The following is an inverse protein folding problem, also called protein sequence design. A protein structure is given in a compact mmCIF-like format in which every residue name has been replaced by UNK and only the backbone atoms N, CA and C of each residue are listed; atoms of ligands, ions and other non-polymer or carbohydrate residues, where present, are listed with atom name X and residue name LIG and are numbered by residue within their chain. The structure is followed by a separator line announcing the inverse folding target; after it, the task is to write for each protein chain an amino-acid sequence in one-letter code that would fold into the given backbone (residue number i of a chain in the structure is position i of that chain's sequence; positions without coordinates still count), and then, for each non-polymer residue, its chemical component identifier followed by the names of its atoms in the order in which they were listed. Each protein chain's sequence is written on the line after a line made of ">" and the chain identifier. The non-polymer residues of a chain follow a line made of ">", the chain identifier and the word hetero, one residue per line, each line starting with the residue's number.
data_IF_743034767703
#
_entry.id   IF_743034767703
#
_cell.length_a   1.000
_cell.length_b   1.000
_cell.length_c   1.000
_cell.angle_alpha   90.00
_cell.angle_beta   90.00
_cell.angle_gamma   90.00
#
_symmetry.space_group_name_H-M   'P 1'
#
loop_
_entity.id
_entity.type
_entity.pdbx_description
1 polymer ?
#
# COMPACT_ATOMS: atom_id res chain seq x y z
N UNK A 1 15.35 -8.23 7.41
CA UNK A 1 13.87 -7.77 7.20
C UNK A 1 13.80 -7.80 8.57
N UNK A 2 12.92 -6.20 8.45
CA UNK A 2 12.40 -5.74 9.79
C UNK A 2 10.70 -5.92 9.39
N UNK A 3 9.75 -6.18 10.28
CA UNK A 3 9.02 -6.71 9.97
C UNK A 3 8.10 -6.04 9.85
N UNK A 4 8.72 -4.36 10.02
CA UNK A 4 7.56 -3.06 9.40
C UNK A 4 7.51 -3.05 8.41
N UNK A 5 8.70 -3.01 7.38
CA UNK A 5 8.89 -2.97 5.96
C UNK A 5 7.88 -3.90 5.22
N UNK A 6 8.20 -5.27 5.37
CA UNK A 6 7.48 -6.33 5.21
C UNK A 6 5.92 -5.94 4.81
N UNK A 7 5.29 -5.98 5.97
CA UNK A 7 3.66 -5.57 6.39
C UNK A 7 3.41 -4.43 5.39
N UNK A 8 4.03 -3.17 5.63
CA UNK A 8 3.47 -2.00 4.59
C UNK A 8 3.70 -2.55 2.94
N UNK A 9 4.34 -3.40 2.78
CA UNK A 9 4.61 -3.33 1.51
C UNK A 9 3.27 -4.35 0.86
N UNK A 10 2.92 -5.44 2.05
CA UNK A 10 1.87 -6.60 1.44
C UNK A 10 0.55 -6.07 1.75
N UNK A 11 0.44 -5.13 2.47
CA UNK A 11 -0.98 -4.16 2.78
C UNK A 11 -1.17 -3.45 1.86
N UNK A 12 0.11 -2.56 0.81
CA UNK A 12 -0.39 -1.86 -0.04
C UNK A 12 -0.49 -3.04 -1.63
N UNK A 13 -0.32 -4.04 -1.26
CA UNK A 13 -0.76 -5.51 -2.77
C UNK A 13 -1.60 -5.83 -2.48
N UNK A 14 -2.14 -6.05 -0.74
CA UNK A 14 -3.74 -6.47 -0.66
C UNK A 14 -4.78 -5.63 -1.03
N UNK A 15 -4.47 -4.64 -1.45
CA UNK A 15 -5.42 -3.28 -1.12
C UNK A 15 -5.67 -3.36 -2.79
N UNK A 16 -6.87 -3.40 -3.20
CA UNK A 16 -7.42 -3.57 -4.76
C UNK A 16 -7.44 -2.69 -5.33
N UNK A 17 -6.95 -1.43 -4.85
CA UNK A 17 -6.43 -0.09 -5.84
C UNK A 17 -4.66 -0.55 -6.19
N UNK A 18 -3.91 -1.21 -5.47
CA UNK A 18 -2.86 -1.35 -5.27
C UNK A 18 -1.64 -0.08 -4.99
N UNK A 19 -2.50 1.03 -4.35
CA UNK A 19 -1.84 1.97 -3.46
C UNK A 19 -2.81 2.65 -2.38
N UNK A 20 -1.60 2.92 -1.25
CA UNK A 20 -2.28 3.40 0.10
C UNK A 20 -1.53 4.61 0.53
N UNK A 21 -2.64 5.73 1.27
CA UNK A 21 -1.96 6.77 1.39
C UNK A 21 -1.07 6.74 3.00
N UNK A 22 -0.88 7.01 3.46
CA UNK A 22 0.16 6.87 4.97
C UNK A 22 -0.98 7.09 5.90
N UNK A 23 -1.95 7.80 6.20
CA UNK A 23 -3.24 7.71 6.81
C UNK A 23 -3.72 6.19 6.48
N UNK A 24 -3.85 6.41 5.80
CA UNK A 24 -4.64 4.55 5.66
C UNK A 24 -3.95 3.34 5.79
N UNK A 25 -2.73 3.33 5.96
CA UNK A 25 -1.72 2.39 6.16
C UNK A 25 -1.31 2.65 8.05
N UNK A 26 -1.67 4.03 8.23
CA UNK A 26 -1.75 4.33 9.80
C UNK A 26 -2.94 3.67 10.28
N UNK A 27 -4.52 3.84 9.92
CA UNK A 27 -5.40 3.35 9.97
C UNK A 27 -5.37 1.39 9.85
N UNK A 28 -4.46 1.03 9.64
CA UNK A 28 -4.12 -0.63 9.25
C UNK A 28 -3.30 -0.93 10.74
N UNK A 29 -2.21 0.09 10.81
CA UNK A 29 -1.05 -0.34 11.65
C UNK A 29 -1.86 0.75 13.50
N UNK A 30 -2.49 0.45 14.16
CA UNK A 30 -2.30 1.09 15.35
C UNK A 30 -1.80 0.99 16.19
N UNK A 31 -0.77 0.01 15.93
CA UNK A 31 0.91 0.20 16.83
C UNK A 31 1.80 1.48 15.95
N UNK A 32 1.23 1.87 14.58
CA UNK A 32 2.34 2.84 14.23
C UNK A 32 1.71 4.28 14.24
N UNK A 33 2.60 5.55 14.21
CA UNK A 33 2.40 6.54 14.32
C UNK A 33 2.19 7.26 12.52
N UNK A 34 2.43 7.81 11.85
CA UNK A 34 2.68 8.19 10.28
C UNK A 34 3.30 8.87 10.36
N UNK A 35 3.99 9.17 11.27
CA UNK A 35 5.60 9.53 11.06
C UNK A 35 6.72 8.15 10.97
N UNK A 36 6.07 7.42 11.69
CA UNK A 36 7.29 6.11 11.72
C UNK A 36 6.79 5.80 10.16
N UNK A 37 5.65 5.54 9.67
CA UNK A 37 4.98 5.10 8.48
C UNK A 37 5.93 5.55 7.58
N UNK A 38 6.10 6.95 8.04
CA UNK A 38 6.62 7.65 6.52
C UNK A 38 8.11 7.73 6.64
N UNK A 39 8.51 7.08 7.73
CA UNK A 39 10.05 6.82 7.76
C UNK A 39 10.24 5.70 7.10
N UNK A 40 9.71 4.72 7.42
CA UNK A 40 9.51 3.55 6.62
C UNK A 40 9.74 3.59 4.78
N UNK A 41 8.33 4.07 4.38
CA UNK A 41 8.26 4.45 3.24
C UNK A 41 9.25 5.39 2.55
N UNK A 42 9.77 6.08 2.96
CA UNK A 42 11.23 6.69 2.32
C UNK A 42 12.63 5.74 2.25
N UNK A 43 12.24 5.36 3.02
CA UNK A 43 13.56 3.83 3.44
C UNK A 43 13.24 3.01 2.16
N UNK A 44 12.33 2.10 1.79
CA UNK A 44 11.79 1.81 1.10
C UNK A 44 11.74 2.31 -0.23
N UNK A 45 11.45 3.37 -0.58
CA UNK A 45 11.80 4.62 -1.87
C UNK A 45 13.02 4.72 -2.09
N UNK A 46 14.15 4.86 -0.90
CA UNK A 46 15.29 4.79 -1.36
C UNK A 46 15.98 3.74 -1.91
N UNK A 47 15.49 2.61 -1.57
CA UNK A 47 15.47 1.29 -1.92
C UNK A 47 14.58 0.69 -3.47
N UNK A 48 14.10 1.31 -4.06
CA UNK A 48 13.53 1.61 -5.00
C UNK A 48 12.36 0.49 -5.00
N UNK A 49 11.94 -0.18 -3.86
CA UNK A 49 10.95 -0.96 -3.45
C UNK A 49 9.39 -0.33 -3.70
N UNK A 50 9.53 0.79 -2.94
CA UNK A 50 7.92 1.39 -3.04
C UNK A 50 8.27 2.90 -4.25
N UNK A 51 7.03 3.90 -4.27
CA UNK A 51 7.19 4.56 -5.62
C UNK A 51 6.07 5.27 -4.72
N UNK A 52 6.15 6.96 -4.37
CA UNK A 52 5.00 7.85 -4.41
C UNK A 52 4.16 8.10 -5.82
N UNK A 53 3.00 8.22 -5.59
CA UNK A 53 2.39 9.08 -6.96
C UNK A 53 1.57 9.93 -6.19
N UNK A 54 1.45 10.88 -6.51
CA UNK A 54 0.35 11.88 -6.27
C UNK A 54 -0.41 11.76 -7.06
N UNK A 55 -1.51 12.41 -6.29
CA UNK A 55 -3.03 12.61 -6.55
C UNK A 55 -3.40 13.02 -7.71
N UNK A 56 -4.41 13.11 -8.32
CA UNK A 56 -4.88 13.77 -9.37
C UNK A 56 -6.16 13.58 -10.43
N UNK A 57 -7.53 14.18 -9.59
CA UNK A 57 -6.84 16.24 -9.35
C UNK A 57 -6.41 15.54 -7.82
N UNK A 58 -5.79 16.55 -7.52
CA UNK A 58 -5.60 17.27 -5.99
C UNK A 58 -6.98 17.80 -5.51
N UNK A 59 -7.22 17.51 -4.04
CA UNK A 59 -8.07 18.26 -3.35
C UNK A 59 -7.69 18.66 -2.16
N UNK A 60 -8.38 19.35 -1.32
CA UNK A 60 -7.82 19.59 0.04
C UNK A 60 -8.71 18.77 0.65
N UNK A 61 -8.35 18.54 2.38
CA UNK A 61 -8.59 17.44 3.04
C UNK A 61 -8.47 16.19 2.49
N UNK A 62 -7.99 15.81 1.40
CA UNK A 62 -7.46 14.19 0.86
C UNK A 62 -5.93 14.06 0.88
N UNK A 63 -5.50 13.11 0.75
CA UNK A 63 -4.15 12.75 0.56
C UNK A 63 -3.59 13.23 -0.83
N UNK A 64 -2.79 14.14 -0.51
CA UNK A 64 -1.53 14.57 -1.54
C UNK A 64 -1.07 13.69 -2.87
N UNK A 65 -0.60 12.16 -1.82
CA UNK A 65 0.22 11.02 -2.15
C UNK A 65 0.07 10.13 -1.39
N UNK A 66 -0.43 8.88 -2.52
CA UNK A 66 -0.44 7.39 -2.68
C UNK A 66 1.34 7.14 -2.39
N UNK A 67 1.35 5.79 -2.17
CA UNK A 67 2.17 4.98 -1.92
C UNK A 67 1.99 3.89 -2.78
N UNK A 68 2.69 2.88 -3.76
CA UNK A 68 2.63 1.97 -4.44
C UNK A 68 3.75 1.48 -4.72
N UNK A 69 3.87 -0.29 -4.88
CA UNK A 69 4.88 -1.06 -5.02
C UNK A 69 5.42 -1.40 -6.20
N UNK A 70 6.53 -0.91 -6.38
CA UNK A 70 7.51 -1.26 -7.49
C UNK A 70 7.31 -2.39 -7.92
N UNK A 71 7.74 -2.87 -9.50
CA UNK A 71 7.49 -4.21 -9.92
C UNK A 71 9.22 -4.65 -9.27
N UNK A 72 10.64 -4.09 -8.59
CA UNK A 72 11.15 -4.69 -7.59
C UNK A 72 11.14 -5.15 -6.52
N UNK A 73 10.36 -4.31 -6.01
CA UNK A 73 9.49 -4.67 -4.61
C UNK A 73 8.49 -5.89 -4.41
N UNK A 74 8.08 -5.94 -5.89
CA UNK A 74 7.09 -7.26 -5.76
C UNK A 74 7.92 -8.46 -6.49
N UNK A 75 8.93 -8.48 -6.67
CA UNK A 75 9.64 -9.37 -7.19
C UNK A 75 10.77 -9.72 -5.86
N UNK A 76 11.18 -8.49 -4.90
CA UNK A 76 12.14 -8.75 -3.64
C UNK A 76 11.20 -9.31 -2.59
N UNK A 77 9.97 -8.96 -2.65
CA UNK A 77 8.56 -10.07 -1.52
C UNK A 77 8.60 -11.20 -2.14
N UNK A 78 8.12 -11.62 -3.91
CA UNK A 78 7.98 -12.98 -3.19
C UNK A 78 9.51 -13.59 -3.73
N UNK A 79 10.71 -13.49 -3.32
CA UNK A 79 12.05 -13.87 -3.37
C UNK A 79 11.86 -14.13 -2.11
N UNK A 80 11.33 -13.47 -0.94
CA UNK A 80 11.33 -13.44 0.04
C UNK A 80 10.53 -14.42 1.27
N UNK A 81 9.69 -15.05 -0.42
CA UNK A 81 8.67 -15.92 0.35
C UNK A 81 7.48 -15.66 0.94
N UNK A 82 7.26 -14.33 1.00
CA UNK A 82 5.84 -13.61 1.93
C UNK A 82 4.70 -13.27 0.56
N UNK A 83 5.21 -13.87 -0.84
CA UNK A 83 3.90 -13.10 -1.61
C UNK A 83 2.62 -14.23 -1.40
N UNK A 84 2.77 -15.15 -0.60
CA UNK A 84 1.49 -16.24 -0.82
C UNK A 84 0.59 -15.96 -0.07
N UNK A 85 0.77 -15.03 1.18
CA UNK A 85 0.36 -14.15 2.14
C UNK A 85 -1.11 -13.43 1.72
N UNK A 86 -0.17 -12.71 0.16
CA UNK A 86 -1.12 -11.72 0.27
C UNK A 86 -2.56 -11.82 0.10
N UNK A 87 -2.92 -12.64 -0.88
CA UNK A 87 -4.45 -13.59 -1.19
C UNK A 87 -5.41 -13.36 0.45
N UNK A 88 -4.89 -13.88 1.23
CA UNK A 88 -5.84 -14.00 2.89
C UNK A 88 -5.61 -12.75 3.29
N UNK A 89 -4.40 -11.97 3.30
CA UNK A 89 -4.52 -10.57 3.54
C UNK A 89 -5.50 -9.95 2.81
N UNK A 90 -5.88 -9.95 1.57
CA UNK A 90 -6.70 -9.06 0.72
C UNK A 90 -8.05 -9.77 1.44
N UNK A 91 -8.48 -10.55 1.24
CA UNK A 91 -10.06 -10.83 1.69
C UNK A 91 -10.01 -9.99 3.27
N UNK A 92 -8.98 -10.05 4.28
CA UNK A 92 -8.76 -9.52 5.49
C UNK A 92 -9.28 -8.42 5.48
N UNK A 93 -8.60 -7.45 4.55
CA UNK A 93 -8.61 -5.45 3.88
C UNK A 93 -9.91 -5.32 3.85
N UNK A 94 -10.63 -6.62 2.92
CA UNK A 94 -11.84 -6.07 2.39
C UNK A 94 -12.94 -6.45 3.44
N UNK A 95 -12.64 -7.31 4.84
CA UNK A 95 -13.34 -7.30 5.84
C UNK A 95 -13.27 -6.13 6.86
N UNK A 96 -12.60 -4.84 6.35
CA UNK A 96 -12.08 -4.15 7.86
C UNK A 96 -13.25 -3.21 7.73
N UNK A 97 -13.85 -2.61 9.07
CA UNK A 97 -14.64 -2.04 9.55
C UNK A 97 -13.94 -0.31 9.49
N UNK A 98 -14.18 0.12 8.22
CA UNK A 98 -13.45 0.83 7.65
C UNK A 98 -14.60 2.35 8.55
N UNK A 99 -13.90 3.24 9.49
CA UNK A 99 -14.12 4.72 9.13
C UNK A 99 -14.89 5.35 8.14
N UNK A 100 -15.47 6.73 8.35
CA UNK A 100 -15.96 6.94 7.32
C UNK A 100 -14.93 8.25 6.37
N UNK A 101 -14.02 8.64 7.80
CA UNK A 101 -12.68 9.01 7.03
C UNK A 101 -12.06 7.90 6.04
N UNK A 102 -11.62 7.09 6.55
CA UNK A 102 -11.30 6.13 5.18
C UNK A 102 -11.81 5.51 3.92
N UNK A 103 -13.20 5.67 4.40
CA UNK A 103 -13.52 5.51 3.32
C UNK A 103 -14.07 6.31 2.03
N UNK A 104 -13.86 7.39 2.57
CA UNK A 104 -13.98 8.71 1.68
C UNK A 104 -12.88 8.59 0.57
N UNK A 105 -11.38 8.58 1.47
CA UNK A 105 -10.05 8.52 0.85
C UNK A 105 -10.13 7.50 0.14
N UNK A 106 -10.68 6.10 0.25
CA UNK A 106 -11.12 5.25 -0.83
C UNK A 106 -11.57 5.37 -1.77
N UNK A 107 -12.88 5.95 -1.44
CA UNK A 107 -13.74 6.30 -2.66
C UNK A 107 -13.09 7.62 -3.58
N UNK A 108 -12.14 8.56 -2.78
CA UNK A 108 -11.48 10.03 -3.95
C UNK A 108 -11.43 9.58 -5.22
N UNK A 109 -11.66 10.35 -5.61
CA UNK A 109 -11.67 10.22 -7.37
C UNK A 109 -10.14 10.54 -7.68
N UNK A 110 -9.40 11.25 -6.89
CA UNK A 110 -7.84 11.48 -7.08
C UNK A 110 -6.95 10.56 -6.87
N UNK A 111 -7.32 9.61 -6.65
CA UNK A 111 -6.72 8.21 -6.22
C UNK A 111 -5.60 7.89 -7.91
N UNK A 112 -4.31 7.43 -7.64
CA UNK A 112 -3.56 7.41 -8.71
C UNK A 112 -4.23 5.80 -8.95
N UNK A 113 -4.11 4.98 -10.56
CA UNK A 113 -3.96 4.11 -10.58
C UNK A 113 -2.53 3.49 -10.70
N UNK A 114 -2.41 2.65 -10.36
CA UNK A 114 -1.07 1.64 -10.68
C UNK A 114 -1.68 0.03 -11.02
N UNK A 115 -0.74 -0.30 -12.46
CA UNK A 115 -0.99 -1.66 -12.61
C UNK A 115 0.37 -1.89 -12.87
N UNK A 116 0.53 -3.20 -12.40
CA UNK A 116 1.54 -3.81 -12.28
C UNK A 116 1.76 -4.84 -13.53
N UNK A 117 3.44 -4.46 -14.20
CA UNK A 117 3.30 -4.70 -15.30
C UNK A 117 3.62 -6.66 -15.05
N UNK A 118 4.26 -7.24 -13.89
CA UNK A 118 4.05 -8.58 -13.61
C UNK A 118 4.31 -8.53 -12.34
N UNK A 119 2.74 -9.31 -12.18
CA UNK A 119 2.64 -10.04 -10.64
C UNK A 119 2.93 -11.92 -11.14
N UNK A 120 3.04 -12.22 -10.13
CA UNK A 120 3.61 -13.56 -10.14
C UNK A 120 2.27 -14.42 -10.55
N UNK A 121 2.79 -15.70 -11.71
CA UNK A 121 1.78 -16.31 -12.03
C UNK A 121 0.55 -17.05 -10.87
N UNK A 122 -0.64 -16.63 -11.30
CA UNK A 122 -1.70 -17.30 -10.67
C UNK A 122 -2.10 -16.36 -9.28
N UNK A 123 -1.55 -15.13 -9.64
CA UNK A 123 -2.60 -13.26 -9.14
C UNK A 123 -3.48 -13.30 -9.91
N UNK A 124 -4.66 -12.63 -9.72
CA UNK A 124 -5.36 -11.83 -10.17
C UNK A 124 -5.99 -11.22 -9.12
N UNK A 125 -5.72 -9.76 -9.29
CA UNK A 125 -6.66 -8.53 -8.25
C UNK A 125 -7.88 -8.52 -8.65
#
# INVERSE_FOLDING_TARGET
>A
MKDVESRLIQQILAHDSGVLSVEELSFRNTDLTEGHIETHLRSLHDDRIVTPLPADPEQEGMPDVFWAVTDHGVRWLTDSGLWEEIEVLSEADTALNRSQRIRDIETFDGRPEHTYEMLPSGSSM
#
